data_IF_925245813225
#
_entry.id   IF_925245813225
#
_cell.length_a   1.000
_cell.length_b   1.000
_cell.length_c   1.000
_cell.angle_alpha   90.00
_cell.angle_beta   90.00
_cell.angle_gamma   90.00
#
_symmetry.space_group_name_H-M   'P 1'
#
loop_
_entity.id
_entity.type
_entity.pdbx_description
1 polymer ?
#
# COMPACT_ATOMS: atom_id res chain seq x y z
N UNK A 1 25.69 -17.14 -23.81
CA UNK A 1 24.68 -17.46 -23.06
C UNK A 1 23.46 -18.68 -22.98
N UNK A 2 23.82 -19.47 -21.67
CA UNK A 2 22.83 -20.33 -21.88
C UNK A 2 21.67 -20.11 -21.40
N UNK A 3 20.75 -20.06 -21.94
CA UNK A 3 19.44 -20.13 -21.42
C UNK A 3 18.74 -21.06 -20.17
N UNK A 4 18.71 -20.33 -19.57
CA UNK A 4 17.83 -21.19 -17.98
C UNK A 4 16.86 -21.71 -18.57
N UNK A 5 16.73 -22.99 -18.90
CA UNK A 5 15.41 -23.35 -18.78
C UNK A 5 14.79 -24.18 -17.59
N UNK A 6 13.32 -23.26 -17.53
CA UNK A 6 12.23 -23.82 -16.66
C UNK A 6 12.32 -22.86 -15.26
N UNK A 7 12.41 -21.46 -16.00
CA UNK A 7 11.45 -20.35 -15.71
C UNK A 7 10.33 -19.98 -16.52
N UNK A 8 9.41 -19.19 -16.16
CA UNK A 8 8.22 -19.21 -16.78
C UNK A 8 7.89 -17.41 -16.80
N UNK A 9 7.90 -17.04 -17.73
CA UNK A 9 7.37 -15.48 -17.30
C UNK A 9 5.79 -15.15 -17.41
N UNK A 10 5.31 -14.26 -17.37
CA UNK A 10 3.95 -13.73 -17.30
C UNK A 10 4.06 -12.24 -16.88
N UNK A 11 2.84 -11.73 -18.06
CA UNK A 11 2.33 -11.12 -18.72
C UNK A 11 1.40 -10.98 -20.26
N UNK A 12 1.66 -10.08 -20.75
CA UNK A 12 0.72 -9.96 -22.60
C UNK A 12 2.43 -10.42 -22.89
N UNK A 13 2.05 -11.88 -23.98
CA UNK A 13 3.17 -12.42 -24.36
C UNK A 13 4.06 -11.54 -25.25
N UNK A 14 5.82 -11.86 -24.65
CA UNK A 14 6.87 -11.04 -25.22
C UNK A 14 7.00 -9.82 -25.26
N UNK A 15 5.92 -9.20 -24.06
CA UNK A 15 6.00 -7.49 -23.81
C UNK A 15 6.86 -7.69 -22.11
N UNK A 16 7.99 -6.70 -22.50
CA UNK A 16 8.58 -6.38 -21.26
C UNK A 16 8.15 -4.69 -20.75
N UNK A 17 7.94 -4.41 -20.07
CA UNK A 17 7.52 -3.16 -19.62
C UNK A 17 8.59 -2.19 -19.39
N UNK A 18 8.93 -1.29 -20.23
CA UNK A 18 10.25 -0.53 -19.84
C UNK A 18 10.04 0.91 -19.20
N UNK A 19 10.39 0.96 -18.10
CA UNK A 19 10.82 1.82 -16.58
C UNK A 19 11.96 2.87 -16.69
N UNK A 20 11.57 3.67 -16.61
CA UNK A 20 12.72 5.21 -16.79
C UNK A 20 12.81 5.54 -15.19
N UNK A 21 14.18 4.97 -15.07
CA UNK A 21 14.41 5.54 -13.34
C UNK A 21 15.97 5.87 -13.32
N UNK A 22 16.18 7.15 -12.80
CA UNK A 22 17.29 7.95 -13.14
C UNK A 22 18.49 7.94 -13.85
N UNK A 23 17.66 8.77 -15.50
CA UNK A 23 18.55 8.55 -16.22
C UNK A 23 18.57 6.81 -17.02
N UNK A 24 17.85 6.30 -17.10
CA UNK A 24 18.29 4.70 -16.97
C UNK A 24 17.00 3.95 -17.67
N UNK A 25 16.95 3.46 -18.38
CA UNK A 25 15.60 2.37 -18.60
C UNK A 25 16.28 1.24 -18.17
N UNK A 26 14.65 0.39 -17.99
CA UNK A 26 15.00 -0.82 -17.22
C UNK A 26 13.65 -1.76 -17.86
N UNK A 27 13.84 -2.74 -18.09
CA UNK A 27 12.88 -4.05 -18.99
C UNK A 27 12.77 -4.56 -17.69
N UNK A 28 11.61 -4.43 -17.40
CA UNK A 28 10.85 -5.29 -16.22
C UNK A 28 9.55 -6.69 -16.36
N UNK A 29 9.67 -7.51 -15.97
CA UNK A 29 9.70 -8.61 -15.84
C UNK A 29 9.21 -9.58 -14.75
N UNK A 30 7.92 -10.21 -14.68
CA UNK A 30 7.41 -10.90 -13.67
C UNK A 30 8.08 -12.07 -13.98
N UNK A 31 8.38 -12.76 -12.60
CA UNK A 31 8.94 -14.51 -13.02
C UNK A 31 8.02 -15.63 -11.99
N UNK A 32 7.53 -16.47 -13.24
CA UNK A 32 7.02 -17.36 -12.59
C UNK A 32 7.33 -19.02 -12.38
N UNK A 33 6.82 -19.66 -12.28
CA UNK A 33 7.18 -21.12 -12.19
C UNK A 33 6.87 -21.73 -13.55
N UNK A 34 7.39 -22.56 -13.90
CA UNK A 34 7.28 -23.32 -15.42
C UNK A 34 5.66 -24.10 -15.78
N UNK A 35 5.25 -23.72 -14.53
CA UNK A 35 3.78 -24.49 -14.54
C UNK A 35 2.96 -23.58 -15.06
N UNK A 36 2.23 -24.01 -16.08
CA UNK A 36 1.15 -22.87 -16.88
C UNK A 36 -0.51 -22.87 -15.78
N UNK A 37 -0.66 -23.61 -15.02
CA UNK A 37 -1.59 -23.49 -14.05
C UNK A 37 -1.06 -22.25 -12.30
N UNK A 38 0.19 -22.12 -12.37
CA UNK A 38 0.70 -21.26 -11.19
C UNK A 38 -0.51 -19.86 -11.34
N UNK A 39 -0.37 -19.44 -10.10
CA UNK A 39 -1.49 -18.36 -10.11
C UNK A 39 -0.87 -17.52 -9.39
N UNK A 40 0.54 -17.56 -8.64
CA UNK A 40 1.41 -16.78 -8.10
C UNK A 40 2.98 -16.76 -8.78
N UNK A 41 3.93 -15.47 -8.37
CA UNK A 41 4.84 -14.95 -8.90
C UNK A 41 5.93 -15.48 -8.12
N UNK A 42 7.03 -15.89 -8.40
CA UNK A 42 8.34 -16.19 -7.77
C UNK A 42 8.90 -14.77 -7.74
N UNK A 43 8.81 -13.76 -7.91
CA UNK A 43 9.60 -12.54 -8.14
C UNK A 43 9.54 -11.84 -9.25
N UNK A 44 10.42 -10.76 -9.69
CA UNK A 44 10.02 -9.68 -10.71
C UNK A 44 12.09 -9.25 -10.58
N UNK A 45 11.89 -8.94 -12.30
CA UNK A 45 13.39 -8.91 -12.74
C UNK A 45 12.89 -7.34 -13.55
N UNK A 46 14.60 -6.51 -13.36
CA UNK A 46 14.79 -5.29 -13.96
C UNK A 46 15.63 -5.69 -14.60
N UNK A 47 15.99 -5.52 -15.85
CA UNK A 47 17.06 -5.29 -16.65
C UNK A 47 17.74 -4.39 -16.81
N UNK A 48 18.79 -3.06 -16.76
CA UNK A 48 18.99 -2.40 -17.04
C UNK A 48 19.40 -2.04 -18.86
N UNK A 49 18.87 -1.32 -19.61
CA UNK A 49 18.93 -1.81 -20.86
C UNK A 49 19.94 -1.34 -21.64
N UNK A 50 21.08 -0.13 -20.95
CA UNK A 50 22.37 -0.05 -21.24
C UNK A 50 23.15 -0.77 -20.94
N UNK A 51 23.16 -1.49 -20.06
CA UNK A 51 24.13 -2.08 -19.16
C UNK A 51 24.09 -3.31 -19.40
N UNK A 52 22.67 -4.63 -19.42
CA UNK A 52 22.42 -5.59 -19.64
C UNK A 52 22.36 -5.99 -17.57
N UNK A 53 22.86 -5.14 -16.98
CA UNK A 53 22.67 -5.59 -15.54
C UNK A 53 21.39 -5.87 -14.81
N UNK A 54 21.49 -7.13 -14.41
CA UNK A 54 20.03 -7.66 -14.07
C UNK A 54 19.68 -7.47 -12.38
N UNK A 55 18.81 -6.73 -12.12
CA UNK A 55 18.18 -6.88 -10.65
C UNK A 55 17.25 -7.91 -10.32
N UNK A 56 17.00 -8.97 -9.64
CA UNK A 56 16.38 -10.00 -9.20
C UNK A 56 15.25 -9.88 -8.02
N UNK A 57 14.23 -9.62 -7.58
CA UNK A 57 14.05 -9.77 -6.41
C UNK A 57 12.94 -10.74 -6.35
N UNK A 58 13.34 -11.99 -4.98
CA UNK A 58 12.64 -13.05 -4.96
C UNK A 58 11.54 -12.19 -4.04
N UNK A 59 9.98 -12.67 -4.21
CA UNK A 59 8.66 -12.76 -3.74
C UNK A 59 9.01 -13.90 -2.52
N UNK A 60 8.76 -13.08 -0.92
CA UNK A 60 8.43 -14.59 -0.43
C UNK A 60 7.06 -14.46 0.22
N UNK A 61 5.78 -13.64 -0.15
CA UNK A 61 4.32 -13.43 0.06
C UNK A 61 3.85 -14.23 -0.51
N UNK A 62 2.82 -14.72 -0.82
CA UNK A 62 1.31 -15.02 -1.71
C UNK A 62 1.46 -13.26 -2.52
N UNK A 63 1.49 -13.22 -3.88
CA UNK A 63 1.75 -12.39 -4.51
C UNK A 63 1.14 -13.06 -5.90
N UNK A 64 -0.12 -12.55 -6.61
CA UNK A 64 -0.91 -13.38 -7.93
C UNK A 64 0.21 -12.75 -8.67
N UNK A 65 -0.08 -13.38 -9.94
CA UNK A 65 0.24 -13.35 -11.45
C UNK A 65 0.42 -12.19 -11.95
N UNK A 66 0.49 -10.89 -12.85
CA UNK A 66 -0.09 -10.03 -13.36
C UNK A 66 -1.02 -10.22 -14.06
N UNK A 67 -1.44 -11.22 -14.92
CA UNK A 67 -2.49 -11.36 -15.93
C UNK A 67 -3.28 -11.56 -14.83
N UNK A 68 -3.26 -12.54 -13.57
CA UNK A 68 -4.27 -12.14 -11.94
C UNK A 68 -5.22 -10.90 -12.02
N UNK A 69 -3.98 -9.91 -11.58
CA UNK A 69 -4.04 -8.38 -11.42
C UNK A 69 -4.60 -7.41 -12.69
N UNK A 70 -4.56 -7.66 -13.66
CA UNK A 70 -5.11 -7.46 -14.52
C UNK A 70 -6.46 -7.71 -15.02
N UNK A 71 -6.88 -8.69 -14.72
CA UNK A 71 -7.95 -9.31 -14.72
C UNK A 71 -9.33 -8.59 -13.50
N UNK A 72 -8.12 -9.27 -12.18
CA UNK A 72 -9.24 -8.41 -11.06
C UNK A 72 -9.21 -6.46 -11.73
N UNK A 73 -8.10 -5.85 -11.99
CA UNK A 73 -8.19 -4.47 -12.55
C UNK A 73 -9.26 -4.09 -13.33
N UNK A 74 -9.80 -5.23 -14.28
CA UNK A 74 -10.64 -4.88 -15.52
C UNK A 74 -12.26 -5.30 -15.14
N UNK A 75 -12.10 -6.51 -14.42
CA UNK A 75 -13.34 -6.63 -13.26
C UNK A 75 -14.08 -5.40 -12.46
N UNK A 76 -13.07 -4.77 -11.66
CA UNK A 76 -13.12 -3.65 -10.94
C UNK A 76 -14.04 -2.70 -11.65
N UNK A 77 -13.42 -2.64 -12.80
CA UNK A 77 -13.41 -1.59 -13.95
C UNK A 77 -14.76 -1.58 -15.13
N UNK A 78 -15.71 -2.81 -14.88
CA UNK A 78 -16.04 -3.93 -15.72
C UNK A 78 -16.95 -3.01 -16.85
N UNK A 79 -17.72 -1.48 -16.41
CA UNK A 79 -18.56 -0.87 -16.92
C UNK A 79 -18.14 0.00 -17.71
N UNK A 80 -16.59 0.33 -17.49
CA UNK A 80 -15.94 1.18 -18.19
C UNK A 80 -15.20 0.01 -19.70
N UNK A 81 -15.32 -0.82 -19.66
CA UNK A 81 -14.29 -1.47 -20.92
C UNK A 81 -13.24 -1.26 -20.85
N UNK A 82 -12.62 -0.27 -20.23
CA UNK A 82 -11.04 -0.12 -20.18
C UNK A 82 -10.41 -1.45 -20.00
N UNK A 83 -8.82 -1.47 -20.48
CA UNK A 83 -8.28 -2.46 -20.62
C UNK A 83 -7.09 -2.01 -19.53
N UNK A 84 -6.50 -3.17 -18.72
CA UNK A 84 -5.47 -3.37 -17.97
C UNK A 84 -3.95 -3.41 -18.88
N UNK A 85 -3.27 -2.73 -18.02
CA UNK A 85 -2.20 -2.32 -19.11
C UNK A 85 -0.80 -2.29 -17.80
N UNK A 86 0.27 -2.54 -18.64
CA UNK A 86 1.23 -2.53 -17.51
C UNK A 86 1.67 -2.79 -15.78
N UNK A 87 0.64 -3.95 -15.66
CA UNK A 87 0.97 -4.53 -14.37
C UNK A 87 2.52 -4.30 -13.58
N UNK A 88 2.19 -3.62 -12.32
CA UNK A 88 4.01 -3.44 -11.74
C UNK A 88 3.70 -3.38 -10.67
N UNK A 89 4.70 -4.49 -10.11
CA UNK A 89 4.67 -5.09 -8.77
C UNK A 89 5.40 -3.89 -8.04
N UNK A 90 5.05 -3.26 -6.83
CA UNK A 90 5.65 -2.45 -5.99
C UNK A 90 5.62 -3.38 -4.30
N UNK A 91 6.49 -2.96 -3.36
CA UNK A 91 6.13 -2.52 -1.77
C UNK A 91 5.93 -1.52 -1.24
N UNK A 92 4.28 -1.25 -1.33
CA UNK A 92 4.07 0.02 -0.68
C UNK A 92 3.89 -0.36 1.01
N UNK A 93 4.66 0.07 1.79
CA UNK A 93 4.34 0.36 3.27
C UNK A 93 4.78 -1.21 3.67
N UNK A 94 6.11 -2.01 3.22
CA UNK A 94 6.01 -3.35 3.05
C UNK A 94 4.99 -4.14 2.67
N UNK A 95 3.51 -4.04 1.85
CA UNK A 95 2.63 -4.73 1.41
C UNK A 95 2.79 -5.00 -0.10
N UNK A 96 2.89 -6.13 -0.53
CA UNK A 96 3.53 -6.38 -2.38
C UNK A 96 1.86 -5.57 -2.93
N UNK A 97 2.00 -4.94 -4.06
CA UNK A 97 1.02 -4.07 -4.30
C UNK A 97 1.33 -4.16 -6.01
N UNK A 98 0.24 -4.79 -6.67
CA UNK A 98 0.25 -4.53 -8.41
C UNK A 98 -0.04 -2.97 -8.40
N UNK A 99 0.70 -2.32 -8.89
CA UNK A 99 0.13 -0.67 -9.56
C UNK A 99 -0.54 -1.11 -11.67
N UNK A 100 -1.74 -1.10 -11.53
CA UNK A 100 -2.19 -1.58 -12.62
C UNK A 100 -2.12 -0.30 -13.69
N UNK A 101 -2.40 0.42 -14.58
CA UNK A 101 -2.74 1.48 -15.30
C UNK A 101 -3.66 1.11 -16.51
N UNK A 102 -4.89 1.56 -16.36
CA UNK A 102 -6.27 1.23 -16.94
C UNK A 102 -6.17 2.10 -18.73
N UNK A 103 -6.23 1.84 -19.41
CA UNK A 103 -6.36 2.18 -21.10
C UNK A 103 -7.77 2.32 -21.56
N UNK A 104 -8.43 3.02 -22.36
CA UNK A 104 -9.24 3.16 -23.26
C UNK A 104 -8.23 2.01 -24.74
N UNK A 105 -9.95 1.57 -25.18
CA UNK A 105 -9.71 1.00 -26.67
C UNK A 105 -8.80 2.05 -27.81
N UNK A 106 -8.50 3.17 -27.83
CA UNK A 106 -7.61 3.74 -28.14
C UNK A 106 -5.58 3.63 -27.63
N UNK A 107 -5.68 2.94 -26.69
CA UNK A 107 -5.00 3.00 -25.91
C UNK A 107 -4.19 4.17 -24.95
N UNK A 108 -5.39 5.43 -25.00
CA UNK A 108 -5.47 6.48 -23.82
C UNK A 108 -5.04 5.97 -22.55
N UNK A 109 -4.25 6.52 -21.48
CA UNK A 109 -4.29 6.75 -20.19
C UNK A 109 -5.36 6.92 -19.74
N UNK A 110 -6.37 6.09 -18.72
CA UNK A 110 -7.55 6.22 -17.81
C UNK A 110 -7.59 6.62 -16.25
N UNK A 111 -6.71 5.69 -16.08
CA UNK A 111 -6.92 5.84 -14.57
C UNK A 111 -5.66 4.90 -14.16
N UNK A 112 -5.36 4.54 -12.26
CA UNK A 112 -4.42 3.61 -12.16
C UNK A 112 -5.21 2.73 -11.09
N UNK A 113 -5.09 1.37 -10.96
CA UNK A 113 -5.56 0.36 -10.23
C UNK A 113 -4.33 0.06 -8.93
N UNK A 114 -4.75 0.08 -7.69
CA UNK A 114 -4.00 -0.55 -6.79
C UNK A 114 -4.32 -1.72 -6.19
N UNK A 115 -3.92 -2.49 -6.36
CA UNK A 115 -4.27 -3.75 -5.61
C UNK A 115 -3.09 -4.86 -4.90
N UNK A 116 -3.72 -5.06 -3.87
CA UNK A 116 -2.64 -5.74 -2.54
C UNK A 116 -2.47 -7.23 -3.59
N UNK A 117 -1.29 -7.38 -3.79
CA UNK A 117 -0.97 -8.94 -4.72
C UNK A 117 -1.24 -9.77 -4.06
N UNK A 118 -1.55 -10.22 -2.55
CA UNK A 118 -2.49 -11.76 -2.02
C UNK A 118 -4.23 -10.84 -2.29
N UNK A 119 -4.71 -9.83 -2.68
CA UNK A 119 -6.05 -9.52 -2.44
C UNK A 119 -7.14 -10.30 -2.95
N UNK A 120 -8.00 -10.01 -3.28
CA UNK A 120 -9.18 -10.38 -4.02
C UNK A 120 -9.94 -9.97 -4.74
N UNK A 121 -9.64 -7.84 -5.38
CA UNK A 121 -10.04 -7.41 -6.40
C UNK A 121 -11.40 -6.77 -5.52
N UNK A 122 -11.37 -6.90 -4.56
CA UNK A 122 -12.67 -5.75 -4.16
C UNK A 122 -12.14 -4.76 -3.23
N UNK A 123 -13.60 -3.79 -2.46
CA UNK A 123 -13.08 -2.70 -2.37
C UNK A 123 -11.92 -2.55 -1.08
N UNK A 124 -12.30 -3.68 -0.16
CA UNK A 124 -11.14 -3.47 0.87
C UNK A 124 -9.65 -4.17 0.53
N UNK A 125 -9.56 -4.29 -1.01
CA UNK A 125 -8.12 -5.37 -1.56
C UNK A 125 -7.84 -4.24 -2.56
N UNK A 126 -8.49 -2.89 -3.30
CA UNK A 126 -8.18 -1.82 -4.63
C UNK A 126 -8.72 -0.54 -4.40
N UNK A 127 -8.07 0.05 -4.76
CA UNK A 127 -8.06 1.32 -4.62
C UNK A 127 -8.13 1.76 -6.13
N UNK A 128 -8.91 2.62 -6.74
CA UNK A 128 -8.61 3.47 -7.58
C UNK A 128 -8.87 4.77 -8.00
N UNK A 129 -8.23 5.39 -9.32
CA UNK A 129 -8.00 6.55 -9.36
C UNK A 129 -7.25 7.34 -10.68
N UNK A 130 -7.59 8.63 -10.80
CA UNK A 130 -7.12 9.04 -12.74
C UNK A 130 -5.78 9.42 -12.38
N UNK A 131 -5.35 10.08 -10.49
CA UNK A 131 -3.79 10.28 -10.12
C UNK A 131 -3.31 9.08 -9.64
N UNK A 132 -2.11 9.60 -9.65
CA UNK A 132 -0.98 8.16 -9.36
C UNK A 132 -0.79 8.33 -7.61
N UNK A 133 -0.82 9.71 -7.27
CA UNK A 133 -0.69 10.23 -5.41
C UNK A 133 -1.82 10.19 -4.94
N UNK A 134 -2.77 10.69 -5.36
CA UNK A 134 -4.31 10.67 -4.53
C UNK A 134 -4.95 8.49 -4.69
N UNK A 135 -4.71 8.41 -5.68
CA UNK A 135 -4.70 6.38 -5.84
C UNK A 135 -4.15 6.01 -4.45
N UNK A 136 -2.46 6.10 -4.63
CA UNK A 136 -1.90 6.00 -3.67
C UNK A 136 -2.28 6.64 -2.13
N UNK A 137 -2.57 7.25 -1.96
CA UNK A 137 -3.11 7.88 -0.77
C UNK A 137 -4.61 7.03 -0.39
N UNK A 138 -5.89 6.58 -1.41
CA UNK A 138 -6.73 6.38 -1.53
C UNK A 138 -6.52 4.25 -0.86
N UNK A 139 -5.47 3.89 -1.20
CA UNK A 139 -5.05 2.59 -1.44
C UNK A 139 -4.50 2.40 0.13
N UNK A 140 -3.62 3.27 0.76
CA UNK A 140 -2.82 2.91 2.04
C UNK A 140 -4.06 3.70 2.98
N UNK A 141 -5.41 4.21 2.89
CA UNK A 141 -6.15 4.01 3.35
C UNK A 141 -7.15 2.86 3.68
N UNK A 142 -6.92 1.71 2.82
CA UNK A 142 -7.41 0.95 3.09
C UNK A 142 -7.21 -0.51 4.20
N UNK A 143 -6.13 0.03 4.49
CA UNK A 143 -4.94 -0.80 5.31
C UNK A 143 -5.31 -0.11 6.43
N UNK A 144 -5.00 1.07 6.94
CA UNK A 144 -5.03 2.35 7.35
C UNK A 144 -6.36 2.31 8.37
N UNK A 145 -7.66 1.30 7.87
CA UNK A 145 -8.65 1.15 8.60
C UNK A 145 -8.21 -0.10 9.39
N UNK A 146 -7.24 -0.40 9.65
CA UNK A 146 -6.43 -1.82 10.53
C UNK A 146 -5.18 -0.97 11.14
N UNK A 147 -5.14 0.05 11.28
CA UNK A 147 -4.46 0.79 12.62
C UNK A 147 -3.80 0.57 14.29
N UNK A 148 -4.30 -0.57 13.79
CA UNK A 148 -4.25 -1.89 15.23
C UNK A 148 -3.10 -2.71 15.10
N UNK A 149 -2.05 -2.59 14.29
CA UNK A 149 -0.97 -3.09 14.41
C UNK A 149 -0.14 -2.45 13.12
N UNK A 150 0.53 -1.51 13.43
CA UNK A 150 1.73 -0.79 12.45
C UNK A 150 3.08 -0.60 13.15
N UNK A 151 3.92 -2.02 13.25
CA UNK A 151 5.10 -2.33 13.64
C UNK A 151 5.30 -2.45 12.34
N UNK A 152 6.13 -1.70 11.75
CA UNK A 152 6.90 -0.83 11.47
C UNK A 152 7.86 -0.43 10.11
N UNK A 153 7.20 1.20 9.47
CA UNK A 153 8.17 1.99 9.68
C UNK A 153 7.21 3.14 9.52
N UNK A 154 6.88 4.20 10.65
CA UNK A 154 7.01 5.42 10.80
C UNK A 154 7.33 6.15 9.81
N UNK A 155 7.15 6.99 8.83
CA UNK A 155 7.89 8.38 8.16
C UNK A 155 7.84 9.49 9.46
N UNK A 156 7.43 9.56 10.05
CA UNK A 156 7.39 10.55 11.33
C UNK A 156 8.81 10.33 12.04
N UNK A 157 8.78 11.54 12.41
CA UNK A 157 9.99 11.68 14.27
C UNK A 157 9.15 11.07 15.48
N UNK A 158 9.25 10.26 16.14
CA UNK A 158 9.24 9.79 17.08
C UNK A 158 9.65 10.61 18.16
N UNK A 159 8.57 11.16 19.08
CA UNK A 159 8.25 12.33 19.95
C UNK A 159 7.19 12.06 20.93
N UNK A 160 7.72 12.55 21.97
CA UNK A 160 6.68 12.79 23.48
C UNK A 160 5.78 13.95 23.25
N UNK A 161 4.04 13.36 23.74
CA UNK A 161 3.34 14.52 23.80
C UNK A 161 2.96 14.38 25.21
N UNK A 162 2.02 15.60 25.82
CA UNK A 162 1.65 15.99 26.51
C UNK A 162 0.57 17.12 26.56
N UNK A 163 -0.28 16.93 27.21
CA UNK A 163 -1.59 17.90 27.28
C UNK A 163 -2.93 17.79 27.60
N UNK A 164 -3.69 18.48 27.39
CA UNK A 164 -5.05 18.38 27.83
C UNK A 164 -6.33 18.40 26.73
N UNK A 165 -6.63 16.98 26.48
CA UNK A 165 -7.74 16.76 25.83
C UNK A 165 -8.60 17.56 25.12
N UNK A 166 -9.29 18.55 24.33
CA UNK A 166 -10.37 19.08 23.45
C UNK A 166 -11.22 18.60 23.25
N UNK A 167 -10.84 17.59 22.51
CA UNK A 167 -12.21 16.68 21.97
C UNK A 167 -11.63 15.20 21.89
N UNK A 168 -12.61 14.21 21.86
CA UNK A 168 -12.14 12.76 21.39
C UNK A 168 -13.36 12.73 20.54
N UNK A 169 -13.18 11.58 19.48
CA UNK A 169 -14.10 11.09 18.53
C UNK A 169 -13.73 9.42 18.62
N UNK A 170 -14.65 8.99 18.46
CA UNK A 170 -14.75 7.47 18.34
C UNK A 170 -14.71 7.24 16.56
N UNK A 171 -13.33 7.00 15.95
CA UNK A 171 -13.19 6.76 14.61
C UNK A 171 -13.77 5.72 13.81
N UNK A 172 -13.51 4.74 14.42
CA UNK A 172 -14.11 3.28 14.35
C UNK A 172 -14.16 2.66 15.44
N UNK A 173 -14.56 0.92 15.32
CA UNK A 173 -14.52 0.04 16.51
C UNK A 173 -12.83 -0.19 17.08
N UNK A 174 -12.17 0.08 16.21
CA UNK A 174 -10.37 -0.03 16.71
C UNK A 174 -9.84 1.23 17.36
N UNK A 175 -10.42 1.78 16.97
CA UNK A 175 -9.39 3.55 16.84
C UNK A 175 -10.23 4.90 17.21
N UNK A 176 -9.88 5.34 18.48
CA UNK A 176 -10.18 7.14 19.02
C UNK A 176 -9.20 7.94 18.03
N UNK A 177 -9.69 9.06 17.64
CA UNK A 177 -8.96 9.58 17.76
C UNK A 177 -9.24 11.21 18.45
N UNK A 178 -8.69 11.79 18.36
CA UNK A 178 -8.42 13.09 19.87
C UNK A 178 -7.73 14.60 19.43
N UNK A 179 -7.93 15.69 19.74
CA UNK A 179 -7.40 17.11 19.76
C UNK A 179 -6.80 17.53 21.42
N UNK A 180 -6.09 18.32 21.31
CA UNK A 180 -5.56 18.72 22.65
C UNK A 180 -5.33 20.20 22.63
N UNK A 181 -5.64 20.60 23.71
CA UNK A 181 -5.36 21.98 23.74
C UNK A 181 -4.68 22.31 23.01
N UNK A 182 -4.41 24.08 22.75
CA UNK A 182 -3.32 24.53 21.96
C UNK A 182 -2.52 23.62 21.02
N UNK A 183 -3.00 23.01 20.13
CA UNK A 183 -2.43 21.80 18.83
C UNK A 183 -3.11 21.60 18.41
N UNK A 184 -2.35 22.15 17.34
CA UNK A 184 -3.03 21.70 15.74
C UNK A 184 -3.22 20.26 15.40
N UNK A 185 -2.64 19.63 15.64
CA UNK A 185 -2.44 18.17 15.12
C UNK A 185 -3.25 17.26 16.02
N UNK A 186 -3.73 15.64 15.01
CA UNK A 186 -4.83 15.21 15.16
C UNK A 186 -4.41 14.23 15.74
N UNK A 187 -4.48 13.50 16.80
CA UNK A 187 -3.92 12.24 17.01
C UNK A 187 -4.80 11.03 17.08
N UNK A 188 -4.52 10.49 16.80
CA UNK A 188 -4.78 8.74 16.62
C UNK A 188 -4.62 7.86 17.48
N UNK A 189 -5.21 6.47 18.08
CA UNK A 189 -4.64 6.19 19.24
C UNK A 189 -5.98 4.40 18.94
N UNK A 190 -4.94 3.52 18.97
CA UNK A 190 -5.69 2.32 19.22
C UNK A 190 -6.75 1.98 20.15
N UNK A 191 -7.79 1.12 20.28
CA UNK A 191 -8.53 0.65 20.90
C UNK A 191 -8.09 -0.68 20.96
N UNK A 192 -8.16 -1.03 19.63
CA UNK A 192 -7.50 -2.49 19.68
C UNK A 192 -6.55 -3.10 20.09
N UNK A 193 -5.51 -2.32 20.01
CA UNK A 193 -4.45 -2.92 20.95
C UNK A 193 -4.19 -2.34 22.21
N UNK A 194 -4.52 -1.25 22.70
CA UNK A 194 -4.67 -0.40 23.91
C UNK A 194 -6.12 -0.34 24.27
N UNK A 195 -7.18 -1.47 24.92
CA UNK A 195 -8.40 -0.93 25.07
C UNK A 195 -8.66 0.38 25.87
N UNK A 196 -7.48 0.77 27.01
CA UNK A 196 -7.59 1.72 27.64
C UNK A 196 -7.74 3.02 27.28
N UNK A 197 -7.33 3.26 25.80
CA UNK A 197 -7.71 4.62 24.81
C UNK A 197 -8.87 5.19 24.63
N UNK A 198 -10.16 3.71 24.86
CA UNK A 198 -11.55 3.83 24.62
C UNK A 198 -11.99 4.86 25.77
N UNK A 199 -11.63 5.01 27.00
CA UNK A 199 -11.92 5.82 28.40
C UNK A 199 -11.34 7.28 27.65
N UNK A 200 -10.67 7.37 27.32
CA UNK A 200 -10.24 9.06 27.47
C UNK A 200 -11.40 9.80 26.53
N UNK A 201 -11.23 11.41 27.85
CA UNK A 201 -12.41 11.94 27.70
C UNK A 201 -12.09 12.98 27.31
N UNK A 202 -12.80 14.28 27.23
CA UNK A 202 -12.28 15.50 26.98
C UNK A 202 -12.36 16.36 28.26
N UNK A 203 -10.92 16.97 28.79
CA UNK A 203 -10.66 17.19 29.89
C UNK A 203 -9.53 16.82 30.82
N UNK A 204 -9.47 15.61 30.10
CA UNK A 204 -8.39 14.44 30.51
C UNK A 204 -6.99 15.07 30.14
N UNK A 205 -5.97 14.91 31.18
CA UNK A 205 -4.55 15.17 31.24
C UNK A 205 -3.98 13.95 30.82
N UNK A 206 -3.10 14.01 29.67
CA UNK A 206 -2.65 12.53 29.40
C UNK A 206 -1.33 13.32 28.46
N UNK A 207 -0.56 12.33 28.70
CA UNK A 207 1.03 12.41 28.09
C UNK A 207 1.09 10.83 27.55
N UNK A 208 1.96 10.79 26.06
CA UNK A 208 2.27 9.60 25.50
C UNK A 208 3.24 9.87 24.45
N UNK A 209 3.43 8.72 23.78
CA UNK A 209 4.44 8.71 22.79
C UNK A 209 3.62 8.52 21.73
N UNK A 210 3.89 8.98 20.16
CA UNK A 210 4.05 8.79 19.09
C UNK A 210 4.57 9.10 17.94
N UNK A 211 4.31 8.65 16.45
CA UNK A 211 4.81 9.33 15.26
C UNK A 211 4.51 10.07 14.96
N UNK A 212 4.98 11.60 14.42
CA UNK A 212 4.32 12.42 14.25
C UNK A 212 4.78 12.99 12.44
N UNK A 213 3.70 12.49 11.48
CA UNK A 213 4.03 12.98 10.11
C UNK A 213 2.66 13.95 9.88
N UNK A 214 3.79 15.47 9.28
CA UNK A 214 2.55 16.55 9.03
C UNK A 214 2.14 17.11 10.69
N UNK A 215 0.62 17.38 10.30
CA UNK A 215 -0.25 17.43 11.23
C UNK A 215 -0.66 16.40 11.78
N UNK A 216 -0.34 14.95 11.32
CA UNK A 216 -0.97 13.72 12.14
C UNK A 216 0.35 13.09 13.10
N UNK A 217 -0.29 12.37 14.51
CA UNK A 217 0.36 11.95 15.02
C UNK A 217 -0.46 10.02 15.37
N UNK A 218 0.62 9.44 15.23
CA UNK A 218 -0.22 8.07 15.32
C UNK A 218 0.45 7.60 16.85
N UNK A 219 -0.41 7.46 17.66
CA UNK A 219 -0.04 7.07 18.87
C UNK A 219 0.96 5.18 18.97
N UNK A 220 1.51 5.43 20.10
CA UNK A 220 2.75 3.55 19.68
C UNK A 220 2.68 3.23 20.97
N UNK A 221 1.80 3.51 22.09
CA UNK A 221 1.75 3.07 23.44
C UNK A 221 0.20 3.29 23.74
N UNK A 222 0.01 2.56 24.81
CA UNK A 222 -1.26 2.96 26.09
C UNK A 222 -1.13 4.64 26.60
N UNK A 223 -2.27 4.87 26.86
CA UNK A 223 -1.61 6.46 27.02
C UNK A 223 -2.24 6.76 28.33
N UNK A 224 -1.26 7.04 28.96
CA UNK A 224 -1.20 7.70 30.33
C UNK A 224 -1.44 9.02 30.92
N UNK A 225 -2.59 8.36 31.23
CA UNK A 225 -4.34 9.26 31.23
C UNK A 225 -3.59 9.42 33.30
N UNK A 226 -3.71 11.04 33.84
CA UNK A 226 -3.14 11.33 34.82
C UNK A 226 -4.30 11.73 35.61
N UNK A 227 -5.81 11.72 35.01
CA UNK A 227 -7.26 12.17 35.43
C UNK A 227 -8.10 10.79 35.69
N UNK A 228 -7.43 9.53 35.25
CA UNK A 228 -8.14 7.91 35.24
C UNK A 228 -7.20 7.56 36.74
#
# INVERSE_FOLDING_TARGET
>A
MKSVEKVGTEGHDDVFTPIAYKNNIYYFTSMTSNNKKQTSVLGYMYVNAKTGKTYYYREEADAMTPNRADSLAENRMKQTQWKANMPLLYRIDGKPTWVVSMIDDNGAFMSYVYLLANGNGTQDTVAVGTDAKSTLQKYRNLFNTDLGTASSSYSGKKQRFNGTVKRVVKVNNSEVAFLLNENENVFYASIKDYPRNMFIQSGDQISFTGYKDGKTVVVVKDINNKTL
#
